data_IF_742983344713
#
_entry.id   IF_742983344713
#
_cell.length_a   1.000
_cell.length_b   1.000
_cell.length_c   1.000
_cell.angle_alpha   90.00
_cell.angle_beta   90.00
_cell.angle_gamma   90.00
#
_symmetry.space_group_name_H-M   'P 1'
#
loop_
_entity.id
_entity.type
_entity.pdbx_description
1 polymer ?
#
# COMPACT_ATOMS: atom_id res chain seq x y z
N UNK A 1 19.31 13.22 60.77
CA UNK A 1 19.46 14.47 59.83
C UNK A 1 19.02 15.72 60.57
N UNK A 2 18.53 15.78 61.81
CA UNK A 2 18.39 16.50 63.00
C UNK A 2 19.15 17.17 63.40
N UNK A 3 20.36 16.54 63.96
CA UNK A 3 21.62 17.44 64.52
C UNK A 3 22.04 18.37 63.41
N UNK A 4 22.52 18.07 61.92
CA UNK A 4 22.66 19.04 61.16
C UNK A 4 21.76 20.43 60.60
N UNK A 5 20.48 20.08 61.39
CA UNK A 5 19.46 21.15 61.11
C UNK A 5 19.97 22.52 62.16
N UNK A 6 20.46 21.95 63.57
CA UNK A 6 20.65 22.72 64.61
C UNK A 6 21.86 23.32 64.78
N UNK A 7 22.46 23.08 63.30
CA UNK A 7 24.03 24.28 63.77
C UNK A 7 24.24 25.32 62.42
N UNK A 8 24.72 25.78 62.70
CA UNK A 8 24.93 26.99 61.38
C UNK A 8 26.05 27.02 60.03
N UNK A 9 25.76 27.78 59.31
CA UNK A 9 26.29 27.20 58.20
C UNK A 9 27.94 27.49 58.29
N UNK A 10 28.14 28.74 59.09
CA UNK A 10 29.53 28.30 59.71
C UNK A 10 30.42 26.85 60.41
N UNK A 11 29.51 26.85 61.22
CA UNK A 11 29.86 25.74 61.98
C UNK A 11 29.47 24.03 61.11
N UNK A 12 28.64 24.10 60.23
CA UNK A 12 28.70 23.02 59.14
C UNK A 12 29.74 23.29 58.10
N UNK A 13 30.19 24.35 57.54
CA UNK A 13 31.62 24.74 57.00
C UNK A 13 32.83 24.23 57.82
N UNK A 14 32.92 24.69 58.77
CA UNK A 14 34.34 24.26 59.63
C UNK A 14 34.38 22.34 60.01
N UNK A 15 32.88 21.95 60.00
CA UNK A 15 33.16 20.42 60.18
C UNK A 15 33.70 19.70 58.62
N UNK A 16 32.94 20.10 57.96
CA UNK A 16 32.97 19.88 56.20
C UNK A 16 34.41 20.05 55.84
N UNK A 17 35.42 21.32 56.75
CA UNK A 17 36.71 21.33 56.21
C UNK A 17 37.69 20.41 57.15
N UNK A 18 37.29 19.92 58.17
CA UNK A 18 37.76 18.97 59.21
C UNK A 18 37.78 17.70 58.88
N UNK A 19 36.79 17.30 57.97
CA UNK A 19 36.64 16.05 57.69
C UNK A 19 37.32 15.63 56.28
N UNK A 20 37.47 16.84 55.34
CA UNK A 20 38.19 16.58 54.27
C UNK A 20 39.76 17.07 54.53
N UNK A 21 40.03 17.60 55.39
CA UNK A 21 41.29 17.99 55.82
C UNK A 21 42.22 16.37 56.29
N UNK A 22 41.41 15.35 56.92
CA UNK A 22 41.79 13.61 56.89
C UNK A 22 42.29 12.89 55.58
N UNK A 23 41.51 13.21 54.56
CA UNK A 23 41.96 13.25 53.32
C UNK A 23 42.48 14.18 51.90
N UNK A 24 43.77 14.08 52.45
CA UNK A 24 44.81 14.76 51.53
C UNK A 24 44.29 15.45 50.66
N UNK A 25 44.48 16.44 50.29
CA UNK A 25 44.64 17.14 49.15
C UNK A 25 43.97 17.64 48.16
N UNK A 26 42.63 17.63 48.48
CA UNK A 26 41.45 18.02 47.83
C UNK A 26 40.63 19.23 48.04
N UNK A 27 41.08 20.20 46.92
CA UNK A 27 40.76 21.50 47.15
C UNK A 27 39.29 21.83 46.22
N UNK A 28 38.19 21.85 46.90
CA UNK A 28 36.54 22.23 46.17
C UNK A 28 36.71 22.81 45.06
N UNK A 29 35.72 22.17 44.57
CA UNK A 29 35.55 23.41 43.53
C UNK A 29 36.71 23.47 42.10
N UNK A 30 37.44 22.81 42.12
CA UNK A 30 38.55 22.67 40.95
C UNK A 30 38.63 21.08 40.62
N UNK A 31 38.19 21.19 39.57
CA UNK A 31 38.45 19.90 38.47
C UNK A 31 39.75 19.02 38.54
N UNK A 32 40.10 18.23 39.37
CA UNK A 32 41.14 17.39 39.76
C UNK A 32 40.57 16.19 38.17
N UNK A 33 42.12 15.84 37.74
CA UNK A 33 42.59 14.64 36.37
C UNK A 33 42.50 13.41 37.65
N UNK A 34 41.88 12.15 37.18
CA UNK A 34 42.20 10.94 37.83
C UNK A 34 43.60 10.87 37.23
N UNK A 35 44.27 10.48 38.64
CA UNK A 35 45.53 10.07 38.50
C UNK A 35 45.79 8.49 38.47
N UNK A 36 46.14 7.87 37.11
CA UNK A 36 45.92 6.01 37.35
C UNK A 36 47.42 5.68 37.86
N UNK A 37 47.46 4.74 38.88
CA UNK A 37 48.11 4.20 39.86
C UNK A 37 48.49 2.58 38.93
N UNK A 38 49.64 2.55 38.83
CA UNK A 38 50.40 1.62 38.16
C UNK A 38 49.72 0.09 38.33
N UNK A 39 49.26 -0.31 39.80
CA UNK A 39 48.41 -1.53 40.16
C UNK A 39 46.92 -1.11 40.23
N UNK A 40 46.59 -0.51 39.86
CA UNK A 40 44.83 -0.82 40.07
C UNK A 40 44.28 -1.34 39.52
N UNK A 41 43.65 -2.62 39.92
CA UNK A 41 43.20 -3.49 40.05
C UNK A 41 41.86 -2.87 38.20
N UNK A 42 41.66 -3.89 37.31
CA UNK A 42 40.48 -3.22 36.80
C UNK A 42 39.34 -2.78 37.09
N UNK A 43 38.57 -2.32 36.71
CA UNK A 43 37.04 -1.63 37.27
C UNK A 43 36.60 -2.86 36.70
N UNK A 44 36.01 -3.98 37.55
CA UNK A 44 34.93 -4.81 37.20
C UNK A 44 34.13 -4.60 36.33
N UNK A 45 33.55 -5.04 34.87
CA UNK A 45 32.52 -4.70 34.34
C UNK A 45 31.33 -4.79 35.31
N UNK A 46 30.41 -4.14 35.00
CA UNK A 46 29.14 -4.43 35.71
C UNK A 46 29.14 -5.93 35.03
N UNK A 47 29.00 -6.91 36.28
CA UNK A 47 28.06 -8.04 35.68
C UNK A 47 26.61 -8.18 35.19
N UNK A 48 26.36 -8.14 34.03
CA UNK A 48 25.65 -8.24 33.17
C UNK A 48 24.48 -9.16 34.16
N UNK A 49 24.01 -9.27 35.10
CA UNK A 49 22.84 -9.64 35.85
C UNK A 49 21.87 -10.14 34.74
N UNK A 50 22.12 -11.63 34.60
CA UNK A 50 20.93 -12.40 33.64
C UNK A 50 19.52 -11.52 34.68
N UNK A 51 18.90 -10.80 33.65
CA UNK A 51 17.01 -10.40 34.44
C UNK A 51 16.64 -12.23 34.41
N UNK A 52 15.75 -12.75 35.44
CA UNK A 52 15.27 -13.69 35.65
C UNK A 52 14.36 -14.02 34.77
N UNK A 53 14.13 -15.56 33.92
CA UNK A 53 13.03 -15.27 33.10
C UNK A 53 12.03 -15.00 33.12
N UNK A 54 11.31 -15.08 34.48
CA UNK A 54 10.17 -14.69 35.25
C UNK A 54 9.97 -13.34 35.00
N UNK A 55 11.06 -13.01 35.42
CA UNK A 55 10.79 -11.12 35.68
C UNK A 55 10.78 -10.74 34.09
N UNK A 56 11.10 -11.22 32.90
CA UNK A 56 11.24 -10.38 31.73
C UNK A 56 9.60 -10.81 31.04
N UNK A 57 9.11 -12.02 31.42
CA UNK A 57 8.25 -12.88 30.99
C UNK A 57 6.82 -11.36 31.51
N UNK A 58 6.91 -11.25 32.84
CA UNK A 58 6.12 -10.44 33.33
C UNK A 58 5.88 -8.81 32.71
N UNK A 59 7.30 -8.42 32.68
CA UNK A 59 7.81 -6.93 31.70
C UNK A 59 6.86 -7.03 30.60
N UNK A 60 7.31 -8.50 29.44
CA UNK A 60 6.75 -8.42 28.45
C UNK A 60 4.68 -8.70 28.04
N UNK A 61 4.20 -9.30 29.19
CA UNK A 61 3.05 -9.63 29.34
C UNK A 61 2.34 -8.07 29.97
N UNK A 62 2.84 -7.25 30.71
CA UNK A 62 2.34 -5.93 31.01
C UNK A 62 2.83 -5.45 29.53
N UNK A 63 3.04 -5.03 28.92
CA UNK A 63 4.12 -4.18 27.57
C UNK A 63 2.45 -5.03 26.98
N UNK A 64 2.76 -6.20 26.52
CA UNK A 64 1.67 -6.56 25.62
C UNK A 64 0.13 -5.95 25.60
N UNK A 65 -0.20 -5.94 27.15
CA UNK A 65 -1.23 -5.34 27.51
C UNK A 65 -1.67 -3.67 27.18
N UNK A 66 -0.50 -3.36 27.52
CA UNK A 66 -0.24 -1.81 27.18
C UNK A 66 -0.58 -1.57 25.85
N UNK A 67 -0.16 -2.23 25.09
CA UNK A 67 0.23 -1.86 23.13
C UNK A 67 -1.56 -2.43 22.92
N UNK A 68 -2.23 -3.35 24.10
CA UNK A 68 -3.37 -3.65 22.99
C UNK A 68 -4.47 -2.62 24.10
N UNK A 69 -4.08 -1.75 25.04
CA UNK A 69 -5.10 -0.76 25.34
C UNK A 69 -4.81 0.64 24.59
N UNK A 70 -3.32 0.74 24.78
CA UNK A 70 -3.21 1.76 23.41
C UNK A 70 -3.42 1.71 22.07
N UNK A 71 -3.75 1.05 21.46
CA UNK A 71 -4.51 0.33 20.09
C UNK A 71 -5.90 1.16 20.20
N UNK A 72 -6.17 1.19 21.42
CA UNK A 72 -7.86 2.28 21.66
C UNK A 72 -7.47 4.11 21.67
N UNK A 73 -6.14 3.92 21.93
CA UNK A 73 -5.92 5.50 22.83
C UNK A 73 -4.37 5.54 22.47
N UNK A 74 -4.43 6.67 21.74
CA UNK A 74 -3.04 7.13 20.86
C UNK A 74 -2.34 7.62 21.96
N UNK A 75 -1.52 7.19 22.75
CA UNK A 75 -0.45 7.55 23.73
C UNK A 75 0.79 6.92 23.43
N UNK A 76 1.80 8.30 23.60
CA UNK A 76 3.27 8.20 23.21
C UNK A 76 3.97 7.67 24.60
N UNK A 77 3.67 7.21 25.38
CA UNK A 77 4.28 6.41 26.83
C UNK A 77 4.43 5.48 26.36
N UNK A 78 3.73 4.42 24.98
CA UNK A 78 4.00 2.92 24.52
C UNK A 78 5.37 2.88 24.14
N UNK A 79 5.83 3.98 23.05
CA UNK A 79 7.19 3.96 22.09
C UNK A 79 8.86 3.81 23.20
N UNK A 80 8.79 4.73 24.09
CA UNK A 80 9.89 4.90 24.70
C UNK A 80 9.91 3.21 25.73
N UNK A 81 8.87 2.34 26.47
CA UNK A 81 8.70 0.89 26.87
C UNK A 81 9.05 -0.05 26.40
N UNK A 82 8.71 0.38 24.98
CA UNK A 82 8.69 -0.13 23.73
C UNK A 82 10.34 -0.40 23.69
N UNK A 83 11.04 0.54 23.03
CA UNK A 83 12.15 0.53 22.75
C UNK A 83 13.30 0.10 23.90
N UNK A 84 13.37 0.46 24.57
CA UNK A 84 13.77 0.04 26.40
C UNK A 84 13.53 -2.01 26.38
N UNK A 85 12.36 -2.06 26.19
CA UNK A 85 12.11 -3.80 26.30
C UNK A 85 13.00 -4.44 24.89
N UNK A 86 12.92 -3.70 23.77
CA UNK A 86 13.76 -4.35 22.30
C UNK A 86 15.11 -4.43 22.71
N UNK A 87 15.93 -3.49 23.43
CA UNK A 87 17.02 -3.16 23.55
C UNK A 87 17.79 -4.69 24.72
N UNK A 88 16.54 -4.18 25.77
CA UNK A 88 16.57 -5.42 27.09
C UNK A 88 17.12 -6.71 26.31
N UNK A 89 16.39 -7.07 25.45
CA UNK A 89 15.87 -8.41 25.06
C UNK A 89 17.36 -8.91 23.93
N UNK A 90 17.46 -7.63 23.52
CA UNK A 90 18.78 -7.45 22.63
C UNK A 90 19.63 -8.50 23.37
N UNK A 91 20.51 -7.19 24.46
CA UNK A 91 21.10 -7.40 25.52
C UNK A 91 21.02 -9.47 25.94
N UNK A 92 19.58 -9.68 26.02
CA UNK A 92 19.91 -10.89 26.90
C UNK A 92 19.97 -12.46 25.73
N UNK A 93 19.36 -11.85 24.25
CA UNK A 93 19.95 -12.46 22.95
C UNK A 93 21.04 -12.85 23.11
N UNK A 94 22.07 -11.99 22.85
CA UNK A 94 23.28 -11.50 22.95
C UNK A 94 24.36 -12.93 24.09
N UNK A 95 23.94 -12.53 25.41
CA UNK A 95 23.99 -13.66 26.13
C UNK A 95 23.78 -15.04 25.93
N UNK A 96 22.66 -14.90 26.04
CA UNK A 96 22.18 -16.67 25.23
C UNK A 96 23.08 -17.22 24.01
N UNK A 97 23.49 -16.14 23.11
CA UNK A 97 23.69 -16.97 22.33
C UNK A 97 25.30 -16.94 22.25
N UNK A 98 26.19 -16.56 23.12
CA UNK A 98 27.61 -16.66 23.95
C UNK A 98 27.60 -17.91 24.75
N UNK A 99 26.26 -18.27 25.48
CA UNK A 99 26.36 -19.76 26.11
C UNK A 99 25.86 -20.85 25.03
N UNK A 100 25.51 -20.62 24.56
CA UNK A 100 25.27 -21.54 23.26
C UNK A 100 26.79 -21.91 22.51
N UNK A 101 27.55 -20.97 22.28
CA UNK A 101 28.83 -20.46 21.36
C UNK A 101 29.80 -21.17 22.78
N UNK A 102 29.66 -21.16 23.59
CA UNK A 102 30.50 -21.96 25.00
C UNK A 102 29.83 -23.28 24.96
N UNK A 103 28.82 -23.73 24.85
CA UNK A 103 28.03 -24.73 25.10
C UNK A 103 28.66 -26.01 23.80
N UNK A 104 28.55 -25.55 22.64
CA UNK A 104 28.55 -26.19 21.46
C UNK A 104 31.00 -26.43 21.35
N UNK A 105 31.32 -25.83 22.02
CA UNK A 105 32.58 -25.54 22.59
C UNK A 105 33.29 -24.76 20.57
N UNK A 106 32.26 -23.90 20.55
CA UNK A 106 33.22 -23.06 19.34
C UNK A 106 33.87 -21.70 19.82
N UNK A 107 33.67 -21.20 20.95
CA UNK A 107 34.03 -19.96 21.88
C UNK A 107 35.40 -19.80 21.41
N UNK A 108 36.47 -20.49 21.38
CA UNK A 108 38.18 -20.73 21.34
C UNK A 108 38.21 -20.44 19.27
N UNK A 109 37.65 -21.06 18.53
CA UNK A 109 37.70 -21.23 17.25
C UNK A 109 37.07 -19.87 16.44
N UNK A 110 35.92 -19.27 17.11
CA UNK A 110 35.66 -17.98 16.85
C UNK A 110 35.65 -16.56 16.95
N UNK A 111 36.98 -16.94 18.29
CA UNK A 111 37.63 -15.93 18.81
C UNK A 111 39.29 -16.10 17.48
N UNK A 112 39.42 -17.08 17.50
CA UNK A 112 40.86 -16.98 16.23
C UNK A 112 39.93 -16.56 14.82
N UNK A 113 39.02 -17.35 14.56
CA UNK A 113 38.70 -16.49 13.31
C UNK A 113 38.42 -15.18 13.02
N UNK A 114 37.93 -14.40 14.23
CA UNK A 114 37.76 -12.98 14.18
C UNK A 114 39.05 -12.45 14.39
N UNK A 115 40.06 -12.92 14.97
CA UNK A 115 41.34 -12.02 14.68
C UNK A 115 42.07 -12.29 13.31
N UNK A 116 41.66 -13.66 12.95
CA UNK A 116 42.12 -13.78 11.49
C UNK A 116 41.56 -12.32 10.63
N UNK A 117 40.68 -12.58 10.30
CA UNK A 117 39.81 -11.52 9.94
C UNK A 117 40.00 -10.13 10.01
N UNK A 118 40.62 -9.71 10.74
CA UNK A 118 40.45 -8.65 11.54
C UNK A 118 42.15 -8.16 10.94
N UNK A 119 43.18 -9.00 10.75
CA UNK A 119 44.09 -8.89 10.00
C UNK A 119 44.35 -9.09 8.35
N UNK A 120 42.97 -9.74 8.01
CA UNK A 120 43.10 -9.84 6.52
C UNK A 120 42.11 -8.33 6.29
N UNK A 121 41.08 -7.59 7.03
CA UNK A 121 40.46 -5.88 6.56
C UNK A 121 41.91 -5.42 6.73
N UNK A 122 42.78 -5.61 7.53
CA UNK A 122 43.76 -4.61 7.70
C UNK A 122 44.38 -4.42 6.19
N UNK A 123 44.49 -5.48 5.43
CA UNK A 123 45.33 -5.23 3.77
C UNK A 123 44.87 -4.72 2.68
N UNK A 124 43.84 -4.04 2.95
CA UNK A 124 42.92 -4.31 1.55
C UNK A 124 42.17 -4.76 0.32
N UNK A 125 42.58 -6.30 0.69
CA UNK A 125 42.31 -7.57 0.26
C UNK A 125 41.17 -7.72 0.39
N UNK A 126 40.42 -8.14 -1.00
CA UNK A 126 39.15 -9.06 -1.28
C UNK A 126 39.15 -10.18 -0.30
N UNK A 127 38.44 -10.80 0.91
CA UNK A 127 38.63 -12.02 1.78
C UNK A 127 38.80 -13.36 1.23
N UNK A 128 40.31 -13.74 1.50
CA UNK A 128 40.70 -14.82 0.86
C UNK A 128 39.73 -15.97 0.99
N UNK A 129 39.61 -16.94 -0.11
CA UNK A 129 38.79 -17.93 -0.28
C UNK A 129 38.87 -18.80 0.50
N UNK A 130 40.04 -19.27 1.39
CA UNK A 130 40.44 -19.92 2.34
C UNK A 130 39.71 -19.52 3.91
N UNK A 131 39.84 -18.02 4.00
CA UNK A 131 38.27 -17.84 4.85
C UNK A 131 37.11 -17.51 5.19
N UNK A 132 36.73 -17.25 3.61
CA UNK A 132 35.41 -17.69 3.59
C UNK A 132 34.87 -18.98 4.10
N UNK A 133 35.81 -20.02 3.51
CA UNK A 133 35.20 -21.34 3.83
C UNK A 133 35.44 -21.60 5.07
N UNK A 134 36.04 -21.23 6.04
CA UNK A 134 36.43 -21.15 7.53
C UNK A 134 35.64 -20.58 8.05
N UNK A 135 34.68 -19.08 7.63
CA UNK A 135 33.36 -19.05 7.87
C UNK A 135 32.36 -19.59 7.89
N UNK A 136 31.66 -20.38 6.53
CA UNK A 136 31.48 -21.22 6.02
C UNK A 136 31.06 -22.25 6.52
N UNK A 137 32.03 -23.06 7.12
CA UNK A 137 32.37 -24.36 7.62
C UNK A 137 31.61 -23.87 9.61
N UNK A 138 32.24 -23.01 9.84
CA UNK A 138 32.11 -22.31 11.53
C UNK A 138 30.26 -22.18 11.47
N UNK A 139 29.72 -21.45 10.59
CA UNK A 139 28.67 -21.00 10.71
C UNK A 139 27.68 -22.66 10.11
N UNK A 140 27.86 -23.26 9.70
CA UNK A 140 27.10 -24.61 9.70
C UNK A 140 27.31 -25.40 11.04
N UNK A 141 28.50 -25.97 11.06
CA UNK A 141 28.50 -26.29 12.67
C UNK A 141 28.26 -25.55 13.78
N UNK A 142 27.35 -24.01 13.93
CA UNK A 142 27.14 -23.64 14.85
C UNK A 142 25.96 -23.82 14.63
N UNK A 143 25.01 -23.86 13.06
CA UNK A 143 23.78 -24.09 12.71
C UNK A 143 22.87 -25.36 13.32
N UNK A 144 24.19 -26.92 13.46
CA UNK A 144 24.16 -28.00 13.42
C UNK A 144 23.88 -28.19 14.82
N UNK A 145 24.82 -27.53 15.84
CA UNK A 145 24.56 -27.40 17.05
C UNK A 145 24.15 -26.63 17.81
N UNK A 146 22.86 -25.56 17.42
CA UNK A 146 22.50 -24.73 18.12
C UNK A 146 21.21 -25.91 18.29
N UNK A 147 20.45 -26.21 17.86
CA UNK A 147 19.41 -26.93 18.50
C UNK A 147 19.70 -27.90 19.75
N UNK A 148 20.98 -28.30 19.64
CA UNK A 148 21.47 -29.74 21.17
C UNK A 148 21.59 -28.43 22.17
N UNK A 149 21.80 -26.74 22.21
CA UNK A 149 22.04 -26.75 23.59
C UNK A 149 21.19 -26.72 24.29
N UNK A 150 21.24 -26.89 25.72
CA UNK A 150 20.38 -26.25 26.78
C UNK A 150 19.39 -25.41 26.69
N UNK A 151 19.93 -24.05 26.18
CA UNK A 151 19.18 -22.32 26.00
C UNK A 151 18.68 -22.29 24.81
N UNK A 152 18.70 -23.39 24.19
CA UNK A 152 18.21 -22.90 22.66
C UNK A 152 16.74 -22.74 22.95
N UNK A 153 15.92 -23.26 23.54
CA UNK A 153 14.56 -23.12 24.10
C UNK A 153 13.84 -21.48 24.46
N UNK A 154 14.87 -21.63 25.30
CA UNK A 154 14.72 -19.50 25.61
C UNK A 154 14.87 -18.94 24.50
N UNK A 155 16.16 -19.01 23.72
CA UNK A 155 16.71 -18.31 23.19
C UNK A 155 15.61 -18.03 21.80
N UNK A 156 15.40 -19.33 21.49
CA UNK A 156 13.92 -19.41 20.21
C UNK A 156 12.69 -18.77 20.99
N UNK A 157 12.68 -18.65 22.02
CA UNK A 157 11.29 -17.57 22.88
C UNK A 157 11.70 -16.51 22.40
N UNK A 158 12.84 -15.93 23.34
CA UNK A 158 13.34 -14.62 23.14
C UNK A 158 13.33 -13.96 21.78
N UNK A 159 13.91 -14.70 20.79
CA UNK A 159 14.02 -14.13 19.31
C UNK A 159 12.88 -14.16 18.60
N UNK A 160 11.85 -14.78 18.68
CA UNK A 160 10.54 -15.27 18.72
C UNK A 160 9.56 -13.65 19.04
N UNK A 161 9.92 -12.84 20.45
CA UNK A 161 9.47 -12.28 20.84
C UNK A 161 9.73 -10.32 20.52
N UNK A 162 11.21 -10.55 20.50
CA UNK A 162 11.82 -9.58 19.89
C UNK A 162 11.35 -9.24 18.54
N UNK A 163 11.08 -9.91 17.64
CA UNK A 163 10.69 -10.15 16.16
C UNK A 163 9.24 -9.59 16.34
N UNK A 164 8.38 -9.79 17.62
CA UNK A 164 7.05 -9.25 17.84
C UNK A 164 7.04 -8.08 18.11
N UNK A 165 8.03 -7.29 19.18
CA UNK A 165 8.11 -5.96 19.71
C UNK A 165 8.63 -5.40 18.35
N UNK A 166 9.54 -6.06 17.26
CA UNK A 166 10.09 -4.72 16.31
C UNK A 166 8.78 -4.93 15.12
N UNK A 167 8.21 -6.02 15.16
CA UNK A 167 7.03 -5.46 14.58
C UNK A 167 5.65 -4.18 14.86
N UNK A 168 5.27 -4.55 15.85
CA UNK A 168 4.71 -3.60 17.10
C UNK A 168 5.57 -1.89 16.46
N UNK A 169 6.80 -1.91 17.28
CA UNK A 169 7.44 -0.53 16.50
C UNK A 169 7.13 -0.30 15.58
N UNK A 170 7.61 -1.06 13.95
CA UNK A 170 7.43 -0.24 12.50
C UNK A 170 5.57 -0.26 12.34
N UNK A 171 5.08 -1.05 12.55
CA UNK A 171 3.46 -0.40 13.05
C UNK A 171 3.38 1.48 13.61
N UNK A 172 3.67 1.16 14.93
CA UNK A 172 3.77 2.21 15.45
C UNK A 172 4.16 3.59 14.67
N UNK A 173 5.46 3.22 14.31
CA UNK A 173 6.35 4.39 13.80
C UNK A 173 5.64 4.54 12.08
N UNK A 174 4.89 3.74 11.22
CA UNK A 174 4.06 3.78 10.42
C UNK A 174 3.05 4.80 10.42
N UNK A 175 2.06 4.46 11.72
CA UNK A 175 0.97 5.47 12.17
C UNK A 175 1.12 6.86 12.37
N UNK A 176 2.65 6.94 13.36
CA UNK A 176 2.81 8.20 13.54
C UNK A 176 3.04 8.99 11.85
N UNK A 177 4.07 8.60 11.59
CA UNK A 177 4.42 9.02 10.28
C UNK A 177 3.27 9.48 8.95
N UNK A 178 2.25 8.54 9.22
CA UNK A 178 1.15 8.67 8.53
C UNK A 178 0.04 9.72 9.33
N UNK A 179 0.07 9.70 10.10
CA UNK A 179 -0.36 10.94 11.10
C UNK A 179 0.08 12.19 10.63
N UNK A 180 1.79 12.46 10.47
CA UNK A 180 2.26 13.31 10.54
C UNK A 180 2.00 14.04 8.75
N UNK A 181 1.92 12.69 7.79
CA UNK A 181 1.85 13.18 6.63
C UNK A 181 0.19 13.31 6.33
N UNK A 182 -0.58 13.23 6.95
CA UNK A 182 -2.21 14.01 6.94
C UNK A 182 -2.26 15.16 7.53
N UNK A 183 -1.26 15.74 8.60
CA UNK A 183 -1.42 16.90 9.03
C UNK A 183 -0.75 17.37 7.82
N UNK A 184 0.59 17.60 7.67
CA UNK A 184 0.79 18.15 6.27
C UNK A 184 0.68 18.14 4.99
N UNK A 185 -0.17 17.22 4.78
CA UNK A 185 -1.06 17.44 3.40
C UNK A 185 -2.56 18.34 3.61
N UNK A 186 -3.02 18.25 4.82
CA UNK A 186 -3.83 18.89 5.54
C UNK A 186 -3.66 20.90 5.01
N UNK A 187 -2.19 20.78 5.92
CA UNK A 187 -1.52 22.28 6.15
C UNK A 187 -1.13 23.25 4.30
N UNK A 188 -1.37 21.86 3.53
CA UNK A 188 -0.58 22.23 2.24
C UNK A 188 -1.56 22.26 1.24
N UNK A 189 -3.00 22.02 1.55
CA UNK A 189 -4.65 22.18 0.92
C UNK A 189 -4.56 23.67 1.17
N UNK A 190 -5.07 23.73 2.80
CA UNK A 190 -5.20 25.37 3.55
C UNK A 190 -4.10 26.03 2.59
N UNK A 191 -3.05 25.91 2.45
CA UNK A 191 -2.24 27.06 2.03
C UNK A 191 -2.41 27.32 0.68
N UNK A 192 -2.94 26.19 -0.31
CA UNK A 192 -3.46 26.54 -1.57
C UNK A 192 -4.98 27.36 -1.53
N UNK A 193 -5.91 26.88 -0.79
CA UNK A 193 -6.70 27.32 -0.63
C UNK A 193 -6.75 28.76 -0.44
N UNK A 194 -5.76 29.34 0.76
CA UNK A 194 -5.57 30.74 1.35
C UNK A 194 -4.71 31.70 0.26
N UNK A 195 -4.73 31.18 -0.98
CA UNK A 195 -3.82 32.23 -2.38
C UNK A 195 -5.00 32.88 -2.08
N UNK A 196 -4.60 34.60 -2.17
CA UNK A 196 -5.67 35.59 -2.66
C UNK A 196 -6.31 35.47 -4.24
N UNK A 197 -5.75 34.44 -5.16
CA UNK A 197 -5.98 35.03 -6.61
C UNK A 197 -7.01 33.37 -6.32
N UNK A 198 -6.96 32.69 -5.67
CA UNK A 198 -7.98 31.71 -5.38
C UNK A 198 -9.12 31.87 -4.74
N UNK A 199 -8.77 32.78 -3.56
CA UNK A 199 -9.90 33.08 -2.73
C UNK A 199 -10.95 33.56 -3.49
N UNK A 200 -9.82 35.38 -4.23
CA UNK A 200 -10.58 36.17 -4.53
C UNK A 200 -11.73 35.71 -5.61
N UNK A 201 -11.21 35.08 -6.69
CA UNK A 201 -11.96 34.18 -8.17
C UNK A 201 -13.24 33.37 -7.22
N UNK A 202 -12.96 32.17 -6.15
CA UNK A 202 -13.90 31.54 -5.34
C UNK A 202 -14.94 32.66 -4.89
N UNK A 203 -14.77 34.09 -4.70
CA UNK A 203 -15.85 35.05 -3.65
C UNK A 203 -16.93 35.68 -4.88
N UNK A 204 -15.87 35.91 -5.92
CA UNK A 204 -16.23 36.09 -7.42
C UNK A 204 -18.04 35.27 -8.09
N UNK A 205 -17.20 34.15 -8.23
CA UNK A 205 -17.85 33.08 -8.66
C UNK A 205 -19.00 32.89 -7.63
N UNK A 206 -18.92 32.85 -6.12
CA UNK A 206 -20.01 32.62 -5.47
C UNK A 206 -20.46 34.00 -5.50
N UNK A 207 -20.47 35.05 -5.56
CA UNK A 207 -21.16 36.04 -5.74
C UNK A 207 -22.20 35.88 -7.30
N UNK A 208 -21.54 35.48 -8.35
CA UNK A 208 -22.39 35.40 -9.86
C UNK A 208 -23.21 33.85 -9.61
N UNK A 209 -23.08 33.04 -8.66
CA UNK A 209 -24.20 32.18 -8.76
C UNK A 209 -25.07 32.99 -7.22
N UNK A 210 -24.99 33.56 -6.62
CA UNK A 210 -25.75 34.07 -6.02
C UNK A 210 -26.88 34.77 -6.68
N UNK A 211 -26.47 35.69 -7.54
CA UNK A 211 -27.26 36.78 -8.33
C UNK A 211 -28.00 36.11 -9.23
N UNK A 212 -27.40 34.62 -9.94
CA UNK A 212 -28.55 34.58 -10.97
C UNK A 212 -29.75 34.03 -10.17
N UNK A 213 -29.92 33.82 -8.84
CA UNK A 213 -31.14 33.77 -8.31
C UNK A 213 -31.69 31.97 -8.54
N UNK A 214 -30.66 30.72 -9.06
CA UNK A 214 -31.14 29.94 -9.33
C UNK A 214 -30.98 28.45 -8.19
N UNK A 215 -31.84 28.12 -8.05
CA UNK A 215 -31.91 27.01 -6.92
C UNK A 215 -31.05 25.47 -7.02
N UNK A 216 -30.91 25.11 -8.32
CA UNK A 216 -30.14 24.01 -8.94
C UNK A 216 -29.13 24.25 -10.11
N UNK A 217 -28.29 23.72 -10.64
CA UNK A 217 -26.96 24.01 -11.09
C UNK A 217 -27.37 23.33 -12.39
N UNK A 218 -28.26 23.04 -13.07
CA UNK A 218 -28.72 22.82 -14.10
C UNK A 218 -29.35 23.84 -14.65
N UNK A 219 -30.07 24.97 -13.82
CA UNK A 219 -30.29 26.10 -14.52
C UNK A 219 -29.95 26.87 -14.43
N UNK A 220 -28.56 26.95 -14.50
CA UNK A 220 -27.19 28.24 -14.33
C UNK A 220 -26.93 28.45 -15.86
N UNK A 221 -26.47 29.70 -16.38
CA UNK A 221 -26.21 29.80 -17.69
C UNK A 221 -24.76 29.01 -17.73
N UNK A 222 -25.09 28.69 -19.36
CA UNK A 222 -23.78 28.39 -19.76
C UNK A 222 -22.34 28.86 -19.71
N UNK A 223 -22.14 30.48 -19.78
CA UNK A 223 -20.96 30.88 -18.89
C UNK A 223 -20.82 31.01 -17.50
N UNK A 224 -21.49 31.11 -16.55
CA UNK A 224 -21.09 30.62 -15.02
C UNK A 224 -21.23 29.29 -15.29
N UNK A 225 -21.44 28.06 -15.61
CA UNK A 225 -21.08 26.87 -15.31
C UNK A 225 -19.75 26.62 -16.14
N UNK A 226 -19.30 26.92 -17.22
CA UNK A 226 -18.28 26.94 -17.98
C UNK A 226 -16.89 27.65 -16.64
N UNK A 227 -17.04 28.87 -16.18
CA UNK A 227 -16.21 29.36 -15.22
C UNK A 227 -16.15 28.33 -14.08
N UNK A 228 -17.32 27.95 -13.74
CA UNK A 228 -17.03 26.90 -12.27
C UNK A 228 -16.02 25.76 -12.82
N UNK A 229 -16.73 25.04 -14.13
CA UNK A 229 -15.92 24.11 -14.75
C UNK A 229 -14.19 24.56 -14.64
N UNK A 230 -13.89 25.65 -15.07
CA UNK A 230 -12.62 26.09 -15.28
C UNK A 230 -11.90 26.69 -13.77
N UNK A 231 -12.59 27.07 -12.94
CA UNK A 231 -12.27 26.92 -11.67
C UNK A 231 -11.64 25.84 -10.95
N UNK A 232 -12.55 25.36 -10.96
CA UNK A 232 -12.31 23.54 -10.32
C UNK A 232 -11.35 23.01 -11.27
N UNK A 233 -11.03 23.13 -12.41
CA UNK A 233 -9.51 22.52 -13.09
C UNK A 233 -8.48 23.54 -12.41
N UNK A 234 -8.99 24.72 -12.73
CA UNK A 234 -7.17 26.13 -11.77
C UNK A 234 -6.84 25.12 -10.15
N UNK A 235 -8.16 24.98 -9.50
CA UNK A 235 -7.65 24.47 -8.26
C UNK A 235 -7.07 22.87 -8.16
N UNK A 236 -7.61 22.09 -9.11
CA UNK A 236 -7.45 20.55 -8.73
C UNK A 236 -5.64 20.82 -9.43
N UNK A 237 -5.41 21.58 -10.05
CA UNK A 237 -3.51 21.90 -11.46
C UNK A 237 -2.99 21.78 -9.88
N UNK A 238 -3.47 23.41 -8.95
CA UNK A 238 -2.55 23.93 -7.85
C UNK A 238 -2.11 23.24 -7.23
N UNK A 239 -3.66 22.09 -6.42
CA UNK A 239 -3.29 21.18 -5.59
C UNK A 239 -2.76 20.13 -5.87
N UNK A 240 -2.28 20.01 -7.36
CA UNK A 240 -1.65 18.45 -7.63
C UNK A 240 -0.32 18.78 -7.57
N UNK A 241 0.02 20.35 -8.19
CA UNK A 241 1.76 20.11 -7.95
C UNK A 241 2.42 20.86 -6.60
N UNK A 242 1.14 21.25 -5.96
CA UNK A 242 1.43 21.31 -4.54
C UNK A 242 1.90 20.22 -3.81
N UNK A 243 1.11 18.91 -4.13
CA UNK A 243 1.21 17.61 -3.71
C UNK A 243 2.37 16.71 -3.72
N UNK A 244 2.74 17.39 -5.25
CA UNK A 244 3.92 16.45 -6.21
C UNK A 244 5.39 17.32 -5.44
N UNK A 245 5.38 18.54 -5.22
CA UNK A 245 5.67 19.35 -4.75
C UNK A 245 6.51 18.75 -2.80
N UNK A 246 5.76 18.29 -2.36
CA UNK A 246 6.10 17.11 -1.30
C UNK A 246 6.25 15.46 -2.13
N UNK A 247 6.34 15.48 -3.20
CA UNK A 247 7.10 13.73 -3.59
C UNK A 247 6.27 13.18 -3.70
N UNK A 248 5.01 13.91 -3.71
CA UNK A 248 3.86 12.77 -3.83
C UNK A 248 3.81 12.60 -4.95
N UNK A 249 2.85 11.04 -5.81
CA UNK A 249 2.61 10.98 -6.76
C UNK A 249 1.45 10.70 -6.97
N UNK A 250 0.56 11.76 -7.78
CA UNK A 250 -0.42 12.15 -7.81
C UNK A 250 -0.91 12.04 -9.08
N UNK A 251 -2.23 11.04 -9.47
CA UNK A 251 -2.66 11.17 -10.33
C UNK A 251 -4.00 12.22 -10.12
N UNK A 252 -4.08 12.91 -11.32
CA UNK A 252 -5.49 13.38 -11.91
C UNK A 252 -6.55 12.82 -12.48
N UNK A 253 -7.35 12.10 -11.61
CA UNK A 253 -8.30 11.29 -12.21
C UNK A 253 -9.56 12.29 -12.90
N UNK A 254 -9.12 12.52 -13.74
CA UNK A 254 -10.74 13.22 -14.56
C UNK A 254 -11.76 12.40 -14.74
N UNK A 255 -12.97 13.03 -14.56
CA UNK A 255 -13.74 12.23 -14.57
C UNK A 255 -14.74 11.08 -15.69
N UNK A 256 -13.55 11.45 -16.76
CA UNK A 256 -14.06 10.82 -18.19
C UNK A 256 -13.41 9.51 -17.45
N UNK A 257 -12.24 9.09 -16.64
CA UNK A 257 -11.36 7.85 -16.34
C UNK A 257 -12.94 7.05 -14.91
N UNK A 258 -13.38 7.94 -14.77
CA UNK A 258 -14.34 7.09 -12.85
C UNK A 258 -15.54 6.70 -14.45
N UNK A 259 -15.95 7.70 -15.32
CA UNK A 259 -17.21 6.98 -16.29
C UNK A 259 -16.75 6.14 -17.61
N UNK A 260 -15.27 6.00 -17.72
CA UNK A 260 -15.27 5.22 -18.79
C UNK A 260 -14.73 3.49 -17.97
N UNK A 261 -14.33 3.83 -16.67
CA UNK A 261 -14.53 2.44 -15.66
C UNK A 261 -16.24 2.16 -15.58
N UNK A 262 -17.29 2.86 -15.50
CA UNK A 262 -18.35 3.10 -15.39
C UNK A 262 -19.34 2.11 -16.42
N UNK A 263 -19.09 2.91 -17.66
CA UNK A 263 -19.67 2.47 -18.81
C UNK A 263 -18.97 1.38 -19.44
N UNK A 264 -17.52 0.86 -19.42
CA UNK A 264 -17.02 -0.31 -19.22
C UNK A 264 -17.67 -1.42 -18.47
N UNK A 265 -17.57 -1.32 -17.39
CA UNK A 265 -18.50 -2.35 -16.50
C UNK A 265 -20.12 -2.66 -16.60
N UNK A 266 -20.65 -1.70 -17.28
CA UNK A 266 -21.98 -1.94 -18.19
C UNK A 266 -21.58 -2.84 -19.10
N UNK A 267 -21.08 -1.94 -19.90
CA UNK A 267 -20.93 -2.84 -21.40
C UNK A 267 -20.70 -4.16 -21.28
N UNK A 268 -19.72 -4.54 -20.44
CA UNK A 268 -19.01 -5.56 -20.29
C UNK A 268 -20.32 -6.85 -19.91
N UNK A 269 -20.77 -6.26 -18.58
CA UNK A 269 -22.14 -6.89 -17.68
C UNK A 269 -23.35 -6.86 -19.10
N UNK A 270 -23.24 -6.58 -19.99
CA UNK A 270 -24.42 -6.38 -21.22
C UNK A 270 -23.67 -7.55 -22.11
N UNK A 271 -22.36 -7.75 -22.32
CA UNK A 271 -21.83 -8.54 -23.17
C UNK A 271 -22.31 -10.16 -22.53
N UNK A 272 -21.87 -10.30 -21.27
CA UNK A 272 -22.23 -11.58 -20.17
C UNK A 272 -23.22 -11.84 -20.36
N UNK A 273 -24.43 -10.95 -20.35
CA UNK A 273 -25.78 -11.58 -20.11
C UNK A 273 -26.51 -11.84 -21.63
N UNK A 274 -25.92 -10.89 -22.83
CA UNK A 274 -26.01 -11.61 -23.87
C UNK A 274 -25.54 -13.22 -24.36
N UNK A 275 -24.21 -13.21 -24.18
CA UNK A 275 -23.84 -14.17 -23.99
C UNK A 275 -24.54 -15.58 -23.50
N UNK A 276 -25.10 -15.56 -22.13
CA UNK A 276 -25.44 -16.25 -21.27
C UNK A 276 -26.71 -16.92 -21.84
N UNK A 277 -27.70 -15.72 -22.61
CA UNK A 277 -28.66 -16.02 -23.29
C UNK A 277 -28.68 -16.72 -24.64
N UNK A 278 -27.50 -16.55 -25.42
CA UNK A 278 -26.88 -17.38 -26.64
C UNK A 278 -27.12 -19.05 -26.02
N UNK A 279 -26.18 -18.93 -24.89
CA UNK A 279 -26.06 -20.41 -24.38
C UNK A 279 -27.30 -20.96 -23.81
N UNK A 280 -28.01 -20.21 -23.13
CA UNK A 280 -29.39 -21.29 -22.93
C UNK A 280 -29.79 -21.30 -24.03
N UNK A 281 -29.92 -20.74 -25.16
CA UNK A 281 -30.66 -20.97 -26.14
C UNK A 281 -30.43 -21.96 -26.66
N UNK A 282 -28.84 -22.24 -26.97
CA UNK A 282 -28.05 -23.38 -27.64
C UNK A 282 -28.43 -24.82 -26.95
N UNK A 283 -28.48 -24.40 -25.68
CA UNK A 283 -28.86 -25.58 -24.85
C UNK A 283 -30.40 -26.12 -24.41
N UNK A 284 -30.96 -24.89 -24.77
CA UNK A 284 -32.30 -25.76 -25.12
C UNK A 284 -32.90 -26.67 -25.74
N UNK A 285 -33.67 -27.92 -24.64
CA UNK A 285 -33.85 -28.72 -25.97
C UNK A 285 -34.91 -28.56 -27.04
N UNK A 286 -35.62 -27.37 -27.26
CA UNK A 286 -36.60 -27.23 -28.27
C UNK A 286 -35.63 -27.00 -29.56
N UNK A 287 -34.70 -25.73 -29.57
CA UNK A 287 -33.76 -25.71 -30.34
C UNK A 287 -32.70 -27.00 -30.96
N UNK A 288 -32.28 -27.64 -29.84
CA UNK A 288 -31.83 -28.75 -30.31
C UNK A 288 -32.51 -30.08 -30.72
N UNK A 289 -33.52 -29.76 -30.67
CA UNK A 289 -34.27 -31.11 -31.21
C UNK A 289 -34.69 -30.41 -32.48
N UNK A 290 -34.75 -29.15 -33.02
CA UNK A 290 -35.12 -28.65 -34.05
C UNK A 290 -34.16 -28.69 -35.01
N UNK A 291 -32.78 -28.39 -34.66
CA UNK A 291 -31.67 -28.89 -35.31
C UNK A 291 -30.97 -30.45 -35.60
N UNK A 292 -31.91 -31.22 -34.85
CA UNK A 292 -31.30 -32.55 -35.03
C UNK A 292 -32.65 -33.03 -36.10
N UNK A 293 -33.55 -32.58 -35.99
CA UNK A 293 -34.96 -32.77 -37.58
C UNK A 293 -33.86 -32.81 -38.41
N UNK A 294 -33.50 -31.27 -38.14
CA UNK A 294 -32.90 -30.63 -39.46
C UNK A 294 -31.95 -31.68 -39.90
N UNK A 295 -31.04 -32.44 -39.24
CA UNK A 295 -30.05 -33.13 -39.72
C UNK A 295 -30.47 -34.24 -40.22
N UNK A 296 -31.63 -34.52 -39.19
CA UNK A 296 -32.16 -36.37 -40.23
C UNK A 296 -33.10 -36.29 -41.44
N UNK A 297 -33.74 -34.66 -41.97
CA UNK A 297 -34.77 -34.45 -42.66
C UNK A 297 -33.15 -34.13 -43.97
N UNK A 298 -31.97 -33.38 -43.95
CA UNK A 298 -31.35 -33.31 -44.58
C UNK A 298 -30.34 -35.33 -45.66
N UNK A 299 -29.91 -35.62 -43.82
CA UNK A 299 -29.52 -36.80 -44.45
C UNK A 299 -30.35 -37.70 -44.70
N UNK A 300 -32.15 -37.98 -44.90
CA UNK A 300 -32.75 -38.48 -45.68
C UNK A 300 -32.93 -38.35 -47.11
N UNK A 301 -33.04 -36.78 -46.99
CA UNK A 301 -33.17 -35.87 -48.79
C UNK A 301 -32.00 -36.51 -50.03
N UNK A 302 -30.48 -36.59 -48.97
CA UNK A 302 -29.67 -36.93 -49.78
C UNK A 302 -28.86 -35.63 -50.78
N UNK A 303 -28.40 -36.03 -52.05
CA UNK A 303 -27.94 -35.01 -53.03
C UNK A 303 -28.79 -34.73 -53.74
N UNK A 304 -29.82 -34.89 -54.33
CA UNK A 304 -30.93 -34.91 -54.89
C UNK A 304 -32.33 -34.61 -54.31
N UNK A 305 -32.69 -33.68 -53.10
CA UNK A 305 -33.69 -33.58 -52.37
C UNK A 305 -35.07 -33.24 -52.93
N UNK A 306 -36.55 -34.41 -53.17
CA UNK A 306 -37.59 -34.13 -53.94
C UNK A 306 -38.46 -33.05 -53.00
N UNK A 307 -39.45 -32.35 -53.76
CA UNK A 307 -39.58 -31.18 -53.78
C UNK A 307 -40.16 -30.64 -52.33
N UNK A 308 -41.05 -32.07 -51.82
CA UNK A 308 -41.59 -32.43 -49.94
C UNK A 308 -39.96 -32.14 -49.31
N UNK A 309 -39.16 -32.92 -49.54
CA UNK A 309 -37.83 -32.63 -48.38
C UNK A 309 -37.37 -31.41 -48.60
N UNK A 310 -37.33 -30.81 -49.88
CA UNK A 310 -36.77 -29.00 -50.07
C UNK A 310 -37.23 -28.18 -49.29
N UNK A 311 -38.87 -28.17 -49.23
CA UNK A 311 -40.01 -27.40 -48.63
C UNK A 311 -39.69 -28.23 -46.73
N UNK A 312 -39.49 -28.60 -46.64
CA UNK A 312 -39.57 -29.33 -45.14
C UNK A 312 -38.31 -29.05 -44.61
N UNK A 313 -36.80 -29.14 -45.29
CA UNK A 313 -35.54 -28.41 -45.08
C UNK A 313 -35.83 -27.06 -44.44
N UNK A 314 -36.36 -25.78 -45.34
CA UNK A 314 -36.62 -24.90 -45.61
C UNK A 314 -37.10 -24.26 -44.27
N UNK A 315 -38.45 -24.73 -44.14
CA UNK A 315 -39.36 -24.67 -42.89
C UNK A 315 -38.77 -24.50 -41.93
N UNK A 316 -37.95 -26.16 -41.21
CA UNK A 316 -36.90 -26.15 -40.49
C UNK A 316 -35.95 -25.04 -40.11
N UNK A 317 -35.07 -24.43 -41.16
CA UNK A 317 -34.21 -23.29 -41.25
C UNK A 317 -34.94 -21.96 -40.95
N UNK A 318 -36.31 -21.82 -41.30
CA UNK A 318 -37.03 -20.72 -40.73
C UNK A 318 -37.13 -20.98 -39.22
N UNK A 319 -37.94 -21.72 -39.13
CA UNK A 319 -37.97 -22.12 -37.19
C UNK A 319 -36.87 -22.24 -36.91
N UNK A 320 -35.69 -22.15 -37.03
CA UNK A 320 -34.68 -22.31 -36.31
C UNK A 320 -34.39 -20.67 -36.05
N UNK A 321 -33.86 -20.16 -37.29
CA UNK A 321 -34.06 -18.15 -37.50
C UNK A 321 -34.75 -17.71 -36.89
N UNK A 322 -36.24 -18.29 -36.48
CA UNK A 322 -37.02 -17.23 -35.75
C UNK A 322 -36.79 -17.18 -34.50
N UNK A 323 -36.38 -18.78 -33.88
CA UNK A 323 -36.09 -18.56 -32.59
C UNK A 323 -34.87 -18.09 -32.21
N UNK A 324 -34.28 -18.24 -33.24
CA UNK A 324 -32.95 -17.14 -32.79
C UNK A 324 -33.06 -16.03 -32.55
N UNK A 325 -34.02 -15.23 -33.75
CA UNK A 325 -34.44 -13.87 -33.72
C UNK A 325 -35.08 -13.50 -32.46
N UNK A 326 -36.49 -14.13 -31.94
CA UNK A 326 -36.84 -14.03 -31.24
C UNK A 326 -36.04 -13.64 -29.36
N UNK A 327 -34.97 -14.80 -29.27
CA UNK A 327 -34.27 -14.68 -28.41
C UNK A 327 -33.28 -13.20 -28.38
N UNK A 328 -32.95 -12.96 -29.35
CA UNK A 328 -32.09 -11.93 -29.47
C UNK A 328 -33.20 -10.24 -29.01
N UNK A 329 -34.35 -10.73 -29.63
CA UNK A 329 -35.18 -9.63 -29.56
C UNK A 329 -36.15 -9.05 -28.48
N UNK A 330 -35.93 -10.03 -27.73
CA UNK A 330 -36.30 -10.21 -25.96
C UNK A 330 -35.85 -8.79 -25.77
N UNK A 331 -37.56 -8.53 -24.81
CA UNK A 331 -37.34 -7.25 -24.16
C UNK A 331 -36.59 -6.62 -23.43
N UNK A 332 -35.80 -7.94 -22.66
CA UNK A 332 -34.46 -7.22 -21.86
C UNK A 332 -33.21 -7.01 -22.49
N UNK A 333 -32.37 -7.40 -23.33
CA UNK A 333 -31.73 -7.34 -24.28
C UNK A 333 -32.05 -5.89 -25.00
N UNK A 334 -33.16 -5.75 -25.36
CA UNK A 334 -33.21 -4.82 -26.37
C UNK A 334 -33.40 -3.47 -25.57
N UNK A 335 -33.88 -3.34 -24.46
CA UNK A 335 -34.14 -2.60 -22.96
C UNK A 335 -33.02 -1.72 -23.05
N UNK A 336 -31.71 -2.93 -22.57
CA UNK A 336 -30.73 -2.55 -21.79
C UNK A 336 -29.92 -1.96 -23.05
N UNK A 337 -29.61 -2.33 -24.33
CA UNK A 337 -29.46 -1.78 -25.91
C UNK A 337 -29.66 -0.24 -25.67
N UNK A 338 -30.86 -0.26 -25.48
CA UNK A 338 -31.37 1.58 -26.01
C UNK A 338 -30.69 2.27 -24.94
N UNK A 339 -30.71 1.28 -23.41
CA UNK A 339 -30.43 2.61 -22.15
C UNK A 339 -28.50 2.60 -22.47
N UNK A 340 -28.08 1.53 -22.84
CA UNK A 340 -26.85 1.93 -23.07
C UNK A 340 -26.33 3.00 -24.35
N UNK A 341 -27.04 2.92 -25.12
CA UNK A 341 -27.20 3.55 -26.50
C UNK A 341 -28.25 5.02 -25.89
N UNK A 342 -28.65 5.43 -25.25
CA UNK A 342 -29.07 6.84 -24.71
C UNK A 342 -27.82 7.40 -23.84
N UNK A 343 -27.15 6.21 -23.05
CA UNK A 343 -25.82 6.54 -21.68
C UNK A 343 -24.60 7.27 -22.64
N UNK A 344 -24.94 6.26 -23.60
CA UNK A 344 -22.99 6.52 -24.83
C UNK A 344 -23.74 7.92 -25.21
N UNK A 345 -25.04 8.94 -25.82
CA UNK A 345 -25.82 10.05 -26.63
C UNK A 345 -25.05 10.92 -26.03
N UNK A 346 -25.41 10.52 -24.31
CA UNK A 346 -25.09 11.90 -23.18
C UNK A 346 -24.05 12.17 -23.14
N UNK A 347 -23.42 11.30 -23.15
CA UNK A 347 -21.96 11.62 -23.33
C UNK A 347 -21.10 12.12 -24.03
N UNK A 348 -21.84 11.85 -25.39
CA UNK A 348 -20.98 12.54 -26.88
C UNK A 348 -21.11 13.55 -27.09
N UNK A 349 -22.65 14.24 -26.49
CA UNK A 349 -23.27 15.64 -26.65
C UNK A 349 -22.74 16.57 -25.76
N UNK A 350 -21.98 16.08 -24.59
CA UNK A 350 -21.03 16.82 -23.36
C UNK A 350 -20.15 17.13 -23.68
N UNK A 351 -19.16 16.55 -25.09
CA UNK A 351 -18.11 17.30 -25.67
C UNK A 351 -18.01 16.85 -27.03
N UNK A 352 -18.45 18.55 -27.87
CA UNK A 352 -17.61 19.20 -28.64
C UNK A 352 -18.07 20.56 -28.88
N UNK A 353 -17.45 21.44 -28.35
CA UNK A 353 -17.16 22.51 -29.11
C UNK A 353 -15.96 23.17 -28.35
N UNK A 354 -14.48 23.19 -29.24
CA UNK A 354 -13.09 23.40 -29.49
C UNK A 354 -11.95 23.52 -29.76
N UNK A 355 -11.55 23.22 -31.23
CA UNK A 355 -10.49 23.02 -31.34
C UNK A 355 -10.82 23.84 -33.18
N UNK A 356 -10.12 25.24 -33.21
CA UNK A 356 -9.30 25.89 -34.24
C UNK A 356 -10.00 25.72 -35.75
N UNK A 357 -11.05 26.20 -36.07
CA UNK A 357 -11.23 27.04 -37.38
C UNK A 357 -9.60 27.64 -37.83
N UNK A 358 -9.64 26.75 -39.07
CA UNK A 358 -8.42 27.26 -40.26
C UNK A 358 -9.03 26.91 -41.08
N UNK A 359 -10.37 27.60 -42.30
CA UNK A 359 -10.22 28.26 -43.21
C UNK A 359 -9.68 27.42 -44.37
N UNK A 360 -10.91 26.82 -45.34
CA UNK A 360 -10.34 25.92 -46.51
C UNK A 360 -11.67 25.44 -47.31
N UNK A 361 -12.68 26.44 -47.62
CA UNK A 361 -13.56 25.93 -48.64
C UNK A 361 -12.96 26.10 -50.25
N UNK A 362 -13.91 25.46 -50.91
CA UNK A 362 -14.63 24.76 -51.21
C UNK A 362 -14.70 23.35 -52.24
N UNK A 363 -15.77 22.35 -51.74
CA UNK A 363 -16.91 23.00 -53.22
C UNK A 363 -17.80 21.66 -52.66
N UNK A 364 -18.73 21.83 -52.91
CA UNK A 364 -20.30 21.16 -53.08
C UNK A 364 -20.31 19.24 -54.46
N UNK A 365 -20.59 18.31 -53.59
CA UNK A 365 -20.64 17.93 -54.28
C UNK A 365 -22.10 16.42 -53.88
N UNK A 366 -23.46 16.57 -54.50
CA UNK A 366 -24.69 16.35 -54.51
C UNK A 366 -24.21 14.13 -54.86
N UNK A 367 -23.63 13.52 -53.81
CA UNK A 367 -24.77 12.29 -54.49
C UNK A 367 -24.72 11.32 -53.03
N UNK A 368 -26.71 11.06 -53.46
CA UNK A 368 -27.20 10.22 -52.98
C UNK A 368 -26.65 8.57 -52.84
N UNK A 369 -27.29 8.44 -51.34
CA UNK A 369 -27.04 6.87 -51.36
C UNK A 369 -27.60 6.06 -52.09
N UNK A 370 -26.91 4.75 -52.57
CA UNK A 370 -26.70 3.63 -53.15
C UNK A 370 -25.76 2.36 -52.78
N UNK A 371 -27.01 1.44 -52.02
CA UNK A 371 -26.54 0.43 -51.78
C UNK A 371 -26.40 -1.03 -53.26
N UNK A 372 -25.45 -1.21 -53.35
CA UNK A 372 -25.45 -1.70 -54.44
C UNK A 372 -24.98 -3.73 -54.16
N UNK A 373 -26.36 -4.32 -53.86
CA UNK A 373 -26.76 -5.39 -53.69
C UNK A 373 -26.04 -6.17 -54.83
N UNK A 374 -25.20 -7.25 -54.85
CA UNK A 374 -25.09 -7.90 -56.21
C UNK A 374 -23.40 -8.39 -56.13
N UNK A 375 -23.27 -9.92 -55.99
CA UNK A 375 -23.49 -11.20 -56.88
C UNK A 375 -22.21 -11.18 -57.94
N UNK A 376 -21.47 -12.07 -57.34
CA UNK A 376 -21.12 -13.55 -58.68
C UNK A 376 -19.55 -13.94 -57.65
N UNK A 377 -19.58 -15.20 -57.30
CA UNK A 377 -19.01 -16.38 -58.23
C UNK A 377 -18.27 -16.10 -58.75
N UNK A 378 -17.00 -16.75 -58.58
CA UNK A 378 -16.67 -18.38 -58.83
C UNK A 378 -14.93 -18.43 -58.64
N UNK A 379 -15.06 -19.98 -58.32
CA UNK A 379 -13.89 -20.82 -58.68
C UNK A 379 -12.25 -20.35 -58.25
N UNK A 380 -11.07 -20.79 -57.72
CA UNK A 380 -10.84 -22.12 -57.42
C UNK A 380 -10.83 -22.75 -56.15
#
# INVERSE_FOLDING_TARGET
MDELKKMDTEALLKHRMLKFRKIGGFQEGVPVDPIRKVNMKKKEEPITRKTPVLELEDEVEKLKEQISKAKESSSKPTELALNEMIEKLKKEIDLEYSEAVEAIGLKDRLLNLREECAKANSQDHLMHPVLMDKIEKLHDEFNKGLPTVPNYASLKYKLGMLKEFSKAKCALEKKSKGEELKLDINKKIKEVMDRPEIKEKMQALKAEVQKSGVSTSADLDEGTRESISKMKKEIQLELANALKSMDLDVEIVTAKKLIDDGLKGKVESFREETSKKIENLMNSSDLKNTIQLLKLEVAKAGKTPDVASKKKIEALEQQIRQKLATAMNSSEIKSKHEELLAEIALESNGSLKNHDLKEGTPKNDESRVEINLGANRSFI
#
